data_IF_191688180470
#
_entry.id   IF_191688180470
#
_cell.length_a   1.000
_cell.length_b   1.000
_cell.length_c   1.000
_cell.angle_alpha   90.00
_cell.angle_beta   90.00
_cell.angle_gamma   90.00
#
_symmetry.space_group_name_H-M   'P 1'
#
loop_
_entity.id
_entity.type
_entity.pdbx_description
1 polymer ?
#
# COMPACT_ATOMS: atom_id res chain seq x y z
N UNK A 1 7.17 1.21 22.54
CA UNK A 1 6.29 1.87 21.77
C UNK A 1 6.15 3.77 22.13
N UNK A 2 6.52 3.85 23.35
CA UNK A 2 6.77 4.97 23.63
C UNK A 2 8.02 5.90 22.86
N UNK A 3 8.97 5.52 22.63
CA UNK A 3 9.89 5.83 22.08
C UNK A 3 9.36 6.27 20.05
N UNK A 4 9.01 4.98 19.80
CA UNK A 4 7.93 5.46 18.29
C UNK A 4 6.99 6.21 18.25
N UNK A 5 6.36 6.49 19.22
CA UNK A 5 5.27 7.56 18.97
C UNK A 5 5.97 8.88 18.67
N UNK A 6 7.11 8.84 20.25
CA UNK A 6 7.86 10.27 19.99
C UNK A 6 8.26 10.69 18.83
N UNK A 7 9.22 9.56 18.40
CA UNK A 7 9.77 9.92 16.95
C UNK A 7 8.60 10.15 15.72
N UNK A 8 7.66 10.14 15.80
CA UNK A 8 6.73 10.09 14.71
C UNK A 8 6.10 11.29 15.03
N UNK A 9 6.03 11.49 16.39
CA UNK A 9 5.33 13.02 16.27
C UNK A 9 6.30 14.15 16.70
N UNK A 10 7.69 14.35 16.46
CA UNK A 10 8.43 14.85 15.77
C UNK A 10 8.80 15.10 14.54
N UNK A 11 8.75 14.27 13.82
CA UNK A 11 8.19 14.09 12.50
C UNK A 11 7.03 14.52 11.85
N UNK A 12 6.29 14.69 12.33
CA UNK A 12 4.79 15.06 11.87
C UNK A 12 4.69 15.98 11.41
N UNK A 13 5.23 17.55 12.11
CA UNK A 13 5.42 18.71 11.45
C UNK A 13 6.05 19.12 10.63
N UNK A 14 6.90 18.11 9.66
CA UNK A 14 7.71 18.40 8.52
C UNK A 14 6.84 17.26 7.64
N UNK A 15 6.16 16.48 7.80
CA UNK A 15 5.73 15.44 7.24
C UNK A 15 4.49 16.34 6.50
N UNK A 16 3.78 16.08 7.78
CA UNK A 16 2.28 16.32 6.94
C UNK A 16 2.57 18.07 5.90
N UNK A 17 3.03 18.80 5.56
CA UNK A 17 2.77 20.06 4.51
C UNK A 17 3.85 19.28 3.40
N UNK A 18 4.65 17.88 3.49
CA UNK A 18 4.93 16.96 2.29
C UNK A 18 3.64 16.85 1.93
N UNK A 19 3.37 15.58 2.75
CA UNK A 19 2.25 14.73 2.28
C UNK A 19 1.16 15.69 1.22
N UNK A 20 1.06 16.67 1.68
CA UNK A 20 -0.29 17.67 1.18
C UNK A 20 0.42 18.23 -0.03
N UNK A 21 1.98 18.58 -0.04
CA UNK A 21 2.05 19.01 -1.26
C UNK A 21 2.23 17.87 -2.27
N UNK A 22 2.80 16.61 -1.75
CA UNK A 22 2.55 15.43 -2.69
C UNK A 22 1.15 15.09 -2.75
N UNK A 23 0.28 14.99 -2.26
CA UNK A 23 -1.09 14.50 -2.73
C UNK A 23 -1.69 16.06 -3.73
N UNK A 24 -1.46 17.26 -3.63
CA UNK A 24 -2.23 18.49 -4.12
C UNK A 24 -1.63 18.62 -5.28
N UNK A 25 -0.27 18.17 -5.67
CA UNK A 25 0.18 18.34 -7.18
C UNK A 25 1.63 17.32 -7.27
N UNK A 26 1.21 16.11 -7.61
CA UNK A 26 2.46 15.25 -7.35
C UNK A 26 3.26 15.05 -8.47
N UNK A 27 2.90 15.43 -9.82
CA UNK A 27 3.01 16.02 -11.23
C UNK A 27 4.35 16.73 -10.79
N UNK A 28 4.65 17.72 -10.36
CA UNK A 28 5.29 18.97 -9.91
C UNK A 28 6.08 18.46 -8.80
N UNK A 29 5.60 18.27 -7.81
CA UNK A 29 6.42 18.13 -6.37
C UNK A 29 6.95 17.10 -6.08
N UNK A 30 6.49 15.99 -7.25
CA UNK A 30 7.35 14.37 -6.85
C UNK A 30 8.87 14.50 -7.71
N UNK A 31 8.71 15.31 -9.21
CA UNK A 31 9.76 15.10 -9.68
C UNK A 31 10.95 16.24 -9.21
N UNK A 32 10.14 16.81 -8.60
CA UNK A 32 10.96 18.20 -7.71
C UNK A 32 11.89 17.40 -6.77
N UNK A 33 11.56 16.49 -5.81
CA UNK A 33 11.52 15.99 -4.20
C UNK A 33 12.78 14.99 -4.75
N UNK A 34 12.39 14.42 -6.11
CA UNK A 34 13.72 13.39 -6.93
C UNK A 34 14.73 14.13 -7.36
N UNK A 35 14.38 15.59 -7.80
CA UNK A 35 15.91 15.83 -8.27
C UNK A 35 16.59 16.56 -7.21
N UNK A 36 16.13 17.09 -6.04
CA UNK A 36 16.85 17.74 -4.62
C UNK A 36 18.10 17.45 -4.61
N UNK A 37 19.29 18.68 -4.38
CA UNK A 37 20.45 18.09 -4.50
C UNK A 37 21.39 17.81 -2.87
N UNK A 38 20.24 17.55 -2.04
CA UNK A 38 21.00 17.20 -0.58
C UNK A 38 20.24 15.84 -0.58
N UNK A 39 20.53 14.33 -0.45
CA UNK A 39 19.81 13.32 0.32
C UNK A 39 18.32 12.97 -0.05
N UNK A 40 18.22 13.17 -1.29
CA UNK A 40 16.68 12.93 -1.91
C UNK A 40 16.31 11.69 -1.64
N UNK A 41 17.03 10.25 -1.19
CA UNK A 41 16.37 9.32 -1.04
C UNK A 41 16.58 8.73 0.29
N UNK A 42 17.18 9.91 1.16
CA UNK A 42 17.04 9.99 2.99
C UNK A 42 15.89 10.55 3.44
N UNK A 43 15.01 11.37 2.62
CA UNK A 43 14.06 12.43 2.49
C UNK A 43 12.60 11.17 1.99
N UNK A 44 12.74 10.63 1.31
CA UNK A 44 12.00 9.84 0.41
C UNK A 44 11.76 8.58 1.63
N UNK A 45 12.85 7.94 2.35
CA UNK A 45 12.67 7.05 3.62
C UNK A 45 11.88 7.75 4.42
N UNK A 46 12.01 9.02 5.08
CA UNK A 46 11.88 9.54 6.12
C UNK A 46 10.22 9.63 6.20
N UNK A 47 9.92 10.15 4.76
CA UNK A 47 8.32 10.00 4.07
C UNK A 47 7.92 8.52 4.60
N UNK A 48 8.51 7.91 3.89
CA UNK A 48 7.81 6.47 3.97
C UNK A 48 7.63 5.72 5.21
N UNK A 49 8.57 5.96 6.22
CA UNK A 49 9.25 5.38 7.37
C UNK A 49 8.12 5.83 8.54
N UNK A 50 7.56 7.40 8.22
CA UNK A 50 6.40 8.07 8.71
C UNK A 50 5.29 7.76 8.61
N UNK A 51 4.89 7.52 7.22
CA UNK A 51 3.62 6.57 6.59
C UNK A 51 3.29 5.70 7.18
N UNK A 52 4.68 4.44 7.31
CA UNK A 52 4.71 3.03 7.64
C UNK A 52 3.74 3.18 9.60
N UNK A 53 4.47 4.12 10.06
CA UNK A 53 4.65 4.06 11.69
C UNK A 53 2.81 4.49 11.86
N UNK A 54 2.27 5.97 11.08
CA UNK A 54 1.11 6.10 11.18
C UNK A 54 0.07 4.87 11.03
N UNK A 55 0.21 4.30 9.96
CA UNK A 55 -0.55 3.51 9.43
C UNK A 55 -0.38 2.17 10.50
N UNK A 56 0.40 1.79 10.97
CA UNK A 56 0.75 0.36 12.47
C UNK A 56 -0.10 1.21 13.42
N UNK A 57 0.34 2.26 13.96
CA UNK A 57 -0.38 2.79 14.74
C UNK A 57 -1.56 2.67 14.85
N UNK A 58 -2.00 3.24 14.09
CA UNK A 58 -3.83 3.40 13.10
C UNK A 58 -4.11 1.71 13.16
N UNK A 59 -4.06 0.65 12.99
CA UNK A 59 -4.16 -0.87 13.10
C UNK A 59 -3.53 -1.10 14.47
N UNK A 60 -3.02 -1.22 15.11
CA UNK A 60 -2.71 -1.66 16.48
C UNK A 60 -3.96 -1.62 17.43
N UNK A 61 -5.00 -1.05 17.20
CA UNK A 61 -6.37 -1.71 17.48
C UNK A 61 -6.66 -2.96 16.76
N UNK A 62 -6.61 -3.22 16.02
CA UNK A 62 -6.56 -4.44 14.99
C UNK A 62 -6.31 -5.65 15.34
N UNK A 63 -5.19 -5.85 15.58
CA UNK A 63 -4.31 -6.70 16.54
C UNK A 63 -5.43 -8.26 17.06
N UNK A 64 -4.65 -9.29 16.58
CA UNK A 64 -5.01 -9.92 17.47
C UNK A 64 -4.64 -10.40 19.06
N UNK A 65 -5.67 -10.49 19.85
CA UNK A 65 -5.16 -10.51 21.57
C UNK A 65 -4.15 -11.64 21.59
N UNK A 66 -3.09 -11.54 21.96
CA UNK A 66 -1.87 -11.98 22.48
C UNK A 66 -0.52 -11.68 21.49
N UNK A 67 -0.84 -11.20 20.58
CA UNK A 67 -0.22 -10.48 19.20
C UNK A 67 0.98 -9.61 19.86
N UNK A 68 2.13 -9.66 19.79
CA UNK A 68 3.60 -8.35 20.44
C UNK A 68 3.10 -7.70 19.10
N UNK A 69 2.28 -6.59 19.32
CA UNK A 69 2.56 -5.40 17.88
C UNK A 69 4.22 -5.09 17.45
N UNK A 70 5.34 -5.11 18.24
CA UNK A 70 6.55 -4.51 17.73
C UNK A 70 7.32 -6.16 16.53
N UNK A 71 6.46 -7.23 16.60
CA UNK A 71 6.68 -8.29 16.19
C UNK A 71 6.12 -8.69 14.99
N UNK A 72 4.97 -7.91 15.38
CA UNK A 72 4.09 -7.93 13.92
C UNK A 72 4.45 -6.62 12.90
N UNK A 73 4.45 -5.68 13.66
CA UNK A 73 4.60 -4.49 12.77
C UNK A 73 6.45 -4.92 12.07
N UNK A 74 7.29 -5.26 13.02
CA UNK A 74 8.52 -5.30 12.28
C UNK A 74 8.20 -6.18 11.49
N UNK A 75 7.91 -7.46 11.37
CA UNK A 75 7.40 -8.61 10.37
C UNK A 75 6.56 -8.03 9.20
N UNK A 76 5.50 -6.77 8.88
CA UNK A 76 4.91 -6.86 7.99
C UNK A 76 5.79 -5.58 7.50
N UNK A 77 6.35 -4.68 8.14
CA UNK A 77 7.87 -3.44 7.81
C UNK A 77 8.59 -4.38 6.64
N UNK A 78 9.50 -5.25 7.17
CA UNK A 78 9.94 -6.13 6.26
C UNK A 78 9.16 -6.39 5.12
N UNK A 79 8.19 -7.21 4.86
CA UNK A 79 7.60 -7.54 3.94
C UNK A 79 7.20 -6.63 2.46
N UNK A 80 6.78 -5.29 3.16
CA UNK A 80 6.59 -4.22 2.86
C UNK A 80 8.12 -3.48 2.22
N UNK A 81 8.80 -3.27 2.69
CA UNK A 81 10.37 -2.82 1.88
C UNK A 81 10.91 -3.85 0.82
N UNK A 82 10.38 -5.76 1.31
CA UNK A 82 10.74 -6.32 -0.11
C UNK A 82 10.15 -5.96 -1.02
N UNK A 83 8.79 -6.02 -1.05
CA UNK A 83 7.89 -5.34 -2.02
C UNK A 83 8.08 -4.34 -3.14
N UNK A 84 8.47 -3.51 -2.23
CA UNK A 84 8.66 -2.06 -2.72
C UNK A 84 10.18 -1.72 -3.75
N UNK A 85 10.95 -2.94 -3.23
CA UNK A 85 12.66 -2.91 -3.77
C UNK A 85 11.93 -3.57 -4.94
N UNK A 86 11.25 -4.73 -4.67
CA UNK A 86 11.10 -5.68 -5.82
C UNK A 86 10.33 -5.04 -6.72
N UNK A 87 9.23 -4.52 -6.68
CA UNK A 87 8.23 -3.91 -7.47
C UNK A 87 9.13 -2.84 -8.42
N UNK A 88 10.04 -2.00 -7.42
CA UNK A 88 10.64 -1.12 -8.45
C UNK A 88 12.02 -1.70 -9.42
N UNK A 89 12.20 -2.28 -8.49
CA UNK A 89 13.49 -3.65 -9.75
C UNK A 89 12.75 -4.31 -11.16
N UNK A 90 11.50 -4.36 -11.00
CA UNK A 90 10.60 -4.50 -12.09
C UNK A 90 10.13 -3.72 -13.37
N UNK A 91 10.47 -2.60 -12.26
CA UNK A 91 9.95 -0.98 -12.83
C UNK A 91 10.93 -0.72 -13.77
N UNK A 92 12.39 -0.36 -12.97
CA UNK A 92 13.07 -0.31 -13.97
C UNK A 92 13.72 -0.72 -15.12
N UNK A 93 13.77 -2.04 -14.80
CA UNK A 93 13.43 -3.60 -15.79
C UNK A 93 12.77 -2.89 -16.75
N UNK A 94 11.45 -2.92 -16.85
CA UNK A 94 10.31 -2.27 -17.83
C UNK A 94 10.77 -0.99 -18.74
N UNK A 95 11.17 0.15 -17.83
CA UNK A 95 11.84 1.07 -18.30
C UNK A 95 12.50 0.97 -18.89
N UNK A 96 13.78 0.17 -18.81
CA UNK A 96 15.20 -0.01 -19.60
C UNK A 96 14.83 -0.62 -21.20
N UNK A 97 13.88 -1.60 -21.15
CA UNK A 97 13.35 -2.37 -21.85
C UNK A 97 12.71 -1.77 -22.84
N UNK A 98 12.02 -0.51 -22.98
CA UNK A 98 11.47 0.57 -23.62
C UNK A 98 12.03 1.76 -23.87
N UNK A 99 13.91 1.66 -23.29
CA UNK A 99 14.78 2.41 -23.33
C UNK A 99 14.46 4.10 -23.12
N UNK A 100 14.14 3.65 -21.39
CA UNK A 100 14.49 5.10 -20.76
C UNK A 100 15.80 4.77 -19.95
N UNK A 101 15.88 6.10 -19.65
CA UNK A 101 17.25 6.73 -19.13
C UNK A 101 17.12 6.52 -17.60
N UNK A 102 16.35 6.85 -16.89
CA UNK A 102 15.94 6.96 -15.43
C UNK A 102 17.21 6.12 -14.69
N UNK A 103 17.33 6.56 -13.22
CA UNK A 103 18.19 5.91 -12.66
C UNK A 103 16.96 4.56 -11.60
N UNK A 104 17.64 3.70 -11.08
CA UNK A 104 16.74 2.54 -9.94
C UNK A 104 16.47 3.50 -9.00
N UNK A 105 17.24 4.93 -8.47
CA UNK A 105 17.25 5.53 -7.44
C UNK A 105 16.35 6.70 -7.38
N UNK A 106 16.18 6.67 -9.08
CA UNK A 106 14.65 7.70 -9.40
C UNK A 106 13.87 7.46 -9.03
N UNK A 107 14.06 6.55 -9.95
CA UNK A 107 12.32 5.23 -9.93
C UNK A 107 12.00 5.05 -8.13
N UNK A 108 13.11 4.83 -7.45
CA UNK A 108 12.31 3.78 -6.00
C UNK A 108 12.09 5.40 -5.32
N UNK A 109 12.47 6.19 -5.21
CA UNK A 109 12.49 7.54 -4.74
C UNK A 109 10.68 8.30 -5.35
N UNK A 110 10.78 8.47 -6.35
CA UNK A 110 9.29 8.66 -7.04
C UNK A 110 8.35 7.85 -6.29
N UNK A 111 8.42 6.18 -6.40
CA UNK A 111 7.62 5.47 -6.01
C UNK A 111 7.14 5.30 -4.50
N UNK A 112 7.94 5.85 -3.44
CA UNK A 112 8.13 6.04 -2.39
C UNK A 112 7.38 6.97 -2.20
N UNK A 113 7.28 8.24 -2.89
CA UNK A 113 6.21 9.25 -2.44
C UNK A 113 4.62 8.86 -3.40
N UNK A 114 4.93 8.55 -3.82
CA UNK A 114 3.78 7.60 -5.08
C UNK A 114 2.72 6.82 -4.05
N UNK A 115 3.49 5.96 -3.30
CA UNK A 115 3.22 4.52 -3.07
C UNK A 115 2.71 5.17 -1.61
N UNK A 116 3.22 6.36 -0.57
CA UNK A 116 3.00 6.44 0.48
C UNK A 116 1.59 6.90 0.75
N UNK A 117 0.90 7.97 -0.24
CA UNK A 117 -0.11 8.69 0.19
C UNK A 117 -1.19 7.41 0.10
N UNK A 118 -1.33 6.35 -0.85
CA UNK A 118 -1.95 5.46 -1.04
C UNK A 118 -1.97 4.37 -0.59
N UNK A 119 -0.66 3.92 0.38
CA UNK A 119 -0.90 2.94 1.29
C UNK A 119 -1.74 3.60 2.84
N UNK A 120 -1.47 4.86 3.00
CA UNK A 120 -2.50 5.37 4.03
C UNK A 120 -3.45 5.30 3.84
N UNK A 121 -4.16 5.77 2.57
CA UNK A 121 -5.59 5.69 1.91
C UNK A 121 -6.21 4.36 2.39
N UNK A 122 -5.03 3.57 2.04
CA UNK A 122 -5.97 1.58 1.90
C UNK A 122 -6.04 1.50 3.42
N UNK A 123 -4.80 1.67 4.11
CA UNK A 123 -5.14 1.62 6.27
C UNK A 123 -6.02 2.02 6.53
N UNK A 124 -6.53 3.24 6.09
CA UNK A 124 -7.66 3.84 6.23
C UNK A 124 -8.87 3.71 6.14
N UNK A 125 -9.12 2.93 4.60
CA UNK A 125 -10.30 2.40 4.27
C UNK A 125 -10.45 1.02 4.41
N UNK A 126 -9.23 0.23 5.03
CA UNK A 126 -9.57 -0.93 5.73
C UNK A 126 -9.84 -0.87 6.77
N UNK A 127 -9.72 0.37 8.02
CA UNK A 127 -9.74 0.90 9.27
C UNK A 127 -11.35 0.72 9.21
N UNK A 128 -11.79 1.50 8.43
CA UNK A 128 -13.31 1.86 8.16
C UNK A 128 -14.00 0.29 8.10
N UNK A 129 -13.61 -0.31 6.90
CA UNK A 129 -14.12 -1.51 6.28
C UNK A 129 -14.19 -2.14 7.46
N UNK A 130 -13.15 -2.54 8.59
CA UNK A 130 -13.23 -3.38 9.84
C UNK A 130 -14.33 -2.76 11.19
N UNK A 131 -14.45 -1.18 11.30
CA UNK A 131 -15.65 -0.89 11.92
C UNK A 131 -16.84 -1.47 11.45
N UNK A 132 -17.64 -0.97 10.71
CA UNK A 132 -18.77 -1.62 9.84
C UNK A 132 -18.74 -2.84 10.36
N UNK A 133 -17.97 -3.84 9.47
CA UNK A 133 -18.00 -5.60 9.94
C UNK A 133 -18.22 -5.31 11.62
N UNK A 134 -17.13 -4.67 12.59
CA UNK A 134 -17.04 -4.75 14.13
C UNK A 134 -18.69 -4.42 14.39
N UNK A 135 -19.14 -3.53 13.23
CA UNK A 135 -20.66 -2.95 14.25
C UNK A 135 -21.70 -3.72 13.62
N UNK A 136 -21.55 -4.51 12.52
CA UNK A 136 -22.40 -5.28 12.21
C UNK A 136 -22.65 -6.41 12.50
N UNK A 137 -21.69 -7.39 12.92
CA UNK A 137 -21.29 -8.91 13.05
C UNK A 137 -19.97 -8.88 13.24
N UNK A 138 -19.48 -9.12 15.24
CA UNK A 138 -18.31 -9.06 15.74
C UNK A 138 -17.58 -10.59 15.27
N UNK A 139 -18.55 -11.41 14.76
CA UNK A 139 -17.59 -12.62 13.99
C UNK A 139 -17.31 -12.61 12.91
N UNK A 140 -17.78 -11.96 11.81
CA UNK A 140 -17.10 -11.85 10.78
C UNK A 140 -16.09 -10.67 10.58
N UNK A 141 -16.36 -9.51 11.69
CA UNK A 141 -15.08 -8.78 11.41
C UNK A 141 -13.99 -9.66 12.46
N UNK A 142 -14.09 -10.59 13.09
CA UNK A 142 -12.62 -11.41 14.18
C UNK A 142 -12.25 -11.96 12.69
N UNK A 143 -13.20 -12.72 11.71
CA UNK A 143 -13.05 -14.10 10.74
C UNK A 143 -12.00 -13.31 9.81
N UNK A 144 -12.79 -12.18 9.59
CA UNK A 144 -11.75 -11.20 8.32
C UNK A 144 -10.42 -11.05 9.19
N UNK A 145 -10.22 -10.11 10.23
CA UNK A 145 -9.20 -9.70 11.14
C UNK A 145 -7.76 -11.12 10.66
N UNK A 146 -8.31 -12.04 10.67
CA UNK A 146 -7.37 -13.42 10.41
C UNK A 146 -7.09 -13.69 9.15
N UNK A 147 -7.83 -13.05 7.88
CA UNK A 147 -8.10 -13.04 6.68
C UNK A 147 -8.51 -14.51 5.94
N UNK A 148 -9.32 -14.99 7.07
CA UNK A 148 -10.35 -15.91 7.07
C UNK A 148 -11.19 -15.99 6.09
N UNK A 149 -12.10 -14.54 5.90
CA UNK A 149 -13.42 -14.29 5.01
C UNK A 149 -12.92 -14.59 3.57
N UNK A 150 -13.40 -15.27 3.24
CA UNK A 150 -13.70 -15.34 1.22
C UNK A 150 -15.05 -14.71 1.48
N UNK A 151 -15.45 -13.77 0.10
CA UNK A 151 -16.41 -12.90 -0.19
C UNK A 151 -17.35 -14.11 -1.03
N UNK A 152 -16.64 -15.63 -1.51
CA UNK A 152 -17.55 -16.35 -1.97
C UNK A 152 -17.99 -17.57 -0.77
N UNK A 153 -17.46 -17.43 0.42
CA UNK A 153 -18.17 -17.79 1.34
C UNK A 153 -19.51 -18.23 1.54
N UNK A 154 -20.34 -19.35 2.41
CA UNK A 154 -21.84 -19.03 3.13
C UNK A 154 -21.83 -18.21 3.81
N UNK A 155 -20.54 -17.51 5.12
CA UNK A 155 -20.76 -17.15 5.95
C UNK A 155 -20.99 -15.60 5.26
N UNK A 156 -20.29 -15.31 4.51
CA UNK A 156 -20.07 -14.30 3.74
C UNK A 156 -21.75 -13.82 2.84
N UNK A 157 -22.22 -14.69 2.79
CA UNK A 157 -23.60 -14.76 2.42
C UNK A 157 -24.87 -14.41 3.26
N UNK A 158 -24.30 -15.54 4.21
CA UNK A 158 -25.35 -15.11 5.46
C UNK A 158 -25.43 -13.53 5.81
N UNK A 159 -24.14 -13.06 6.33
CA UNK A 159 -23.77 -11.72 6.95
C UNK A 159 -24.72 -10.38 5.45
N UNK A 160 -24.54 -11.13 4.50
CA UNK A 160 -25.27 -10.20 3.16
C UNK A 160 -26.80 -9.95 3.45
N UNK A 161 -27.20 -10.82 3.73
CA UNK A 161 -29.00 -11.19 3.70
C UNK A 161 -29.05 -10.55 5.20
N UNK A 162 -28.34 -10.78 5.65
CA UNK A 162 -28.66 -10.20 7.24
C UNK A 162 -28.51 -8.90 7.31
N UNK A 163 -27.08 -8.78 7.12
CA UNK A 163 -26.25 -7.06 7.11
C UNK A 163 -26.68 -6.01 5.63
N UNK A 164 -27.56 -6.67 4.72
CA UNK A 164 -27.61 -5.78 3.49
C UNK A 164 -27.10 -4.41 3.32
N UNK A 165 -27.04 -3.08 4.42
CA UNK A 165 -26.77 -2.11 4.23
C UNK A 165 -25.38 -2.04 4.40
N UNK A 166 -24.68 -2.61 5.31
CA UNK A 166 -23.37 -2.92 5.64
C UNK A 166 -22.41 -3.79 4.69
N UNK A 167 -22.80 -4.90 4.10
CA UNK A 167 -22.23 -5.60 3.05
C UNK A 167 -22.52 -4.62 1.54
N UNK A 168 -23.43 -3.44 1.26
CA UNK A 168 -23.20 -2.47 0.37
C UNK A 168 -22.26 -1.57 0.45
N UNK A 169 -22.07 -1.19 1.75
CA UNK A 169 -21.60 -0.03 2.34
C UNK A 169 -19.85 -0.66 2.02
N UNK A 170 -19.34 -1.62 2.70
CA UNK A 170 -18.18 -2.20 2.40
C UNK A 170 -18.00 -2.87 1.03
N UNK A 171 -18.96 -2.85 -0.37
CA UNK A 171 -18.64 -3.54 -1.62
C UNK A 171 -18.16 -2.18 -2.17
N UNK A 172 -19.35 -0.79 -1.54
CA UNK A 172 -18.90 0.55 -2.11
C UNK A 172 -17.57 1.26 -1.62
N UNK A 173 -17.16 1.28 -0.31
CA UNK A 173 -15.81 1.21 0.01
C UNK A 173 -15.06 0.52 -0.44
N UNK A 174 -14.72 -0.28 -1.10
CA UNK A 174 -13.70 -1.01 -1.78
C UNK A 174 -13.31 -0.63 -2.85
N UNK A 175 -14.56 -0.63 -3.70
CA UNK A 175 -15.10 0.19 -5.35
C UNK A 175 -14.40 1.22 -4.82
N UNK A 176 -14.55 1.98 -4.12
CA UNK A 176 -14.01 3.53 -4.31
C UNK A 176 -12.59 3.58 -3.64
N UNK A 177 -12.19 2.56 -2.95
CA UNK A 177 -10.76 2.42 -2.58
C UNK A 177 -9.97 1.89 -3.73
N UNK A 178 -10.60 1.07 -4.55
CA UNK A 178 -9.57 0.52 -5.90
C UNK A 178 -10.24 2.02 -6.74
N UNK A 179 -11.05 2.38 -7.19
CA UNK A 179 -11.04 3.33 -8.59
C UNK A 179 -10.27 4.42 -8.18
N UNK A 180 -9.89 5.21 -6.71
CA UNK A 180 -8.78 6.59 -6.25
C UNK A 180 -7.86 5.34 -6.26
N UNK A 181 -7.13 4.28 -6.39
CA UNK A 181 -6.01 3.96 -5.93
C UNK A 181 -5.50 3.84 -7.72
N UNK A 182 -6.30 3.35 -8.14
CA UNK A 182 -5.91 3.57 -9.85
C UNK A 182 -5.77 4.36 -10.43
N UNK A 183 -6.57 5.78 -10.22
CA UNK A 183 -6.82 7.07 -10.74
C UNK A 183 -5.49 7.77 -10.56
N UNK A 184 -4.94 7.58 -8.98
CA UNK A 184 -3.78 8.33 -8.50
C UNK A 184 -2.70 7.65 -9.16
N UNK A 185 -2.65 6.16 -9.31
CA UNK A 185 -1.52 5.67 -10.22
C UNK A 185 -1.58 5.92 -11.54
N UNK A 186 -2.60 6.02 -12.19
CA UNK A 186 -2.72 6.47 -13.75
C UNK A 186 -2.30 7.80 -13.67
N UNK A 187 -2.35 9.05 -13.07
CA UNK A 187 -2.41 10.00 -12.40
C UNK A 187 -0.47 10.41 -12.27
N UNK A 188 -0.05 9.88 -11.51
CA UNK A 188 1.00 9.58 -11.22
C UNK A 188 2.16 9.19 -12.25
N UNK A 189 1.68 8.05 -13.11
CA UNK A 189 1.99 7.43 -14.26
C UNK A 189 3.36 8.58 -15.04
N UNK A 190 2.55 9.46 -15.21
CA UNK A 190 3.57 10.51 -15.92
C UNK A 190 4.63 11.42 -16.01
N UNK A 191 5.15 11.17 -14.14
CA UNK A 191 5.84 11.32 -13.47
C UNK A 191 7.17 10.70 -13.71
N UNK A 192 6.82 9.03 -14.26
CA UNK A 192 8.14 8.11 -14.42
C UNK A 192 8.20 8.45 -15.94
N UNK A 193 7.51 8.64 -16.70
CA UNK A 193 7.74 9.13 -17.80
C UNK A 193 8.95 10.10 -18.55
N UNK A 194 8.51 11.25 -17.57
CA UNK A 194 9.44 12.41 -17.40
C UNK A 194 11.06 11.93 -16.79
N UNK A 195 11.02 11.04 -15.92
CA UNK A 195 11.96 10.75 -14.82
C UNK A 195 12.90 9.64 -16.25
N UNK A 196 11.88 9.42 -16.74
CA UNK A 196 13.29 8.25 -17.84
C UNK A 196 13.25 8.95 -19.46
N UNK A 197 12.57 10.33 -19.45
CA UNK A 197 12.92 10.70 -20.56
C UNK A 197 11.72 9.84 -22.21
N UNK A 198 11.01 9.31 -21.70
CA UNK A 198 10.03 8.68 -22.79
C UNK A 198 8.93 9.60 -22.94
N UNK A 199 8.97 8.68 -24.61
CA UNK A 199 7.89 9.23 -25.25
C UNK A 199 6.19 9.01 -25.02
N UNK A 200 5.46 9.62 -25.38
CA UNK A 200 4.25 9.32 -24.63
C UNK A 200 3.82 7.46 -24.81
N UNK A 201 4.13 7.23 -26.29
CA UNK A 201 3.91 5.92 -26.90
C UNK A 201 4.98 4.92 -26.06
N UNK A 202 6.34 5.30 -25.94
CA UNK A 202 7.16 4.29 -25.03
C UNK A 202 6.64 4.04 -23.62
N UNK A 203 6.36 5.19 -22.77
CA UNK A 203 5.33 5.48 -21.90
C UNK A 203 4.29 4.41 -21.67
N UNK A 204 3.15 4.11 -22.44
CA UNK A 204 2.37 3.59 -22.58
C UNK A 204 2.28 2.31 -22.59
N UNK A 205 3.52 1.87 -23.11
CA UNK A 205 3.91 0.61 -23.46
C UNK A 205 4.56 -0.14 -22.24
N UNK A 206 5.37 0.83 -21.85
CA UNK A 206 6.05 0.71 -20.32
C UNK A 206 4.82 0.31 -19.11
N UNK A 207 3.31 1.52 -19.23
CA UNK A 207 2.59 1.20 -18.34
C UNK A 207 1.93 -0.32 -18.37
N UNK A 208 1.50 -0.81 -19.30
CA UNK A 208 1.07 -2.14 -20.02
C UNK A 208 1.81 -3.37 -19.40
N UNK A 209 3.29 -3.11 -19.64
CA UNK A 209 4.35 -3.96 -19.01
C UNK A 209 4.43 -4.38 -17.97
N UNK A 210 4.29 -3.08 -17.58
CA UNK A 210 4.44 -3.09 -15.67
C UNK A 210 3.12 -3.54 -14.93
N UNK A 211 2.12 -2.89 -15.56
CA UNK A 211 0.43 -3.80 -15.41
C UNK A 211 0.85 -5.42 -15.08
N UNK A 212 0.74 -5.63 -16.05
CA UNK A 212 0.76 -7.55 -16.35
C UNK A 212 2.35 -7.67 -15.34
N UNK A 213 3.24 -6.95 -15.18
CA UNK A 213 3.90 -7.34 -14.04
C UNK A 213 3.77 -7.41 -12.63
N UNK A 214 2.74 -6.40 -12.30
CA UNK A 214 2.08 -6.05 -10.89
C UNK A 214 1.56 -7.34 -10.38
N UNK A 215 0.56 -7.67 -11.57
CA UNK A 215 0.02 -9.23 -11.43
C UNK A 215 1.05 -10.52 -10.91
N UNK A 216 1.46 -10.51 -12.20
CA UNK A 216 2.65 -11.28 -11.24
C UNK A 216 3.48 -11.30 -9.64
N UNK A 217 3.93 -10.30 -9.91
CA UNK A 217 4.58 -10.10 -8.41
C UNK A 217 3.09 -9.87 -7.17
N UNK A 218 2.00 -9.59 -7.97
CA UNK A 218 1.33 -9.70 -6.58
C UNK A 218 0.74 -11.20 -6.36
N UNK A 219 0.90 -11.95 -7.41
CA UNK A 219 0.38 -13.72 -7.27
C UNK A 219 1.36 -14.12 -6.89
N UNK A 220 2.41 -13.99 -7.00
CA UNK A 220 3.89 -14.73 -6.14
C UNK A 220 3.82 -14.18 -4.79
N UNK A 221 3.50 -13.17 -4.59
CA UNK A 221 3.14 -12.78 -2.94
C UNK A 221 2.06 -13.13 -2.59
N UNK A 222 0.79 -13.95 -3.09
CA UNK A 222 -0.36 -14.46 -2.67
C UNK A 222 0.48 -16.06 -2.06
N UNK A 223 0.82 -16.41 -3.46
CA UNK A 223 1.93 -18.28 -3.29
C UNK A 223 3.03 -17.92 -1.63
N UNK A 224 3.32 -16.79 -1.75
CA UNK A 224 4.12 -16.46 -0.56
C UNK A 224 3.64 -17.00 0.66
N UNK A 225 2.55 -15.79 0.81
CA UNK A 225 1.36 -15.88 1.99
C UNK A 225 0.82 -17.21 2.19
N UNK A 226 0.61 -18.04 1.00
CA UNK A 226 -0.37 -18.87 1.46
C UNK A 226 0.95 -20.40 1.78
N UNK A 227 2.40 -20.18 1.32
CA UNK A 227 3.47 -20.89 1.88
C UNK A 227 3.47 -21.12 2.67
N UNK A 228 3.89 -20.11 3.53
CA UNK A 228 4.11 -19.70 5.11
C UNK A 228 2.60 -20.24 5.93
N UNK A 229 1.74 -19.67 5.55
CA UNK A 229 0.47 -20.05 6.62
C UNK A 229 0.31 -21.88 6.24
N UNK A 230 0.70 -22.32 5.42
CA UNK A 230 0.22 -24.22 5.06
C UNK A 230 0.80 -24.94 5.72
N UNK A 231 2.16 -24.22 6.78
CA UNK A 231 2.42 -25.19 7.79
C UNK A 231 1.52 -25.15 8.89
N UNK A 232 0.69 -24.42 9.46
CA UNK A 232 0.00 -24.38 10.65
C UNK A 232 -1.46 -23.58 10.26
N UNK A 233 -2.11 -24.64 9.65
CA UNK A 233 -3.91 -24.21 9.75
C UNK A 233 -4.71 -25.18 11.08
N UNK A 234 -4.12 -24.57 12.15
CA UNK A 234 -4.47 -25.64 13.48
C UNK A 234 -6.49 -26.18 13.04
N UNK A 235 -6.39 -27.03 13.10
CA UNK A 235 -7.87 -27.53 13.28
C UNK A 235 -9.28 -27.12 12.42
N UNK A 236 -9.32 -26.71 11.13
CA UNK A 236 -10.35 -27.01 10.45
C UNK A 236 -10.35 -28.16 10.06
N UNK A 237 -11.05 -28.85 11.02
CA UNK A 237 -11.74 -30.52 10.43
C UNK A 237 -13.33 -30.64 11.46
#
# INVERSE_FOLDING_TARGET
MKDLIEAIIKGLSSYIPMLVSVVANPKINIPRLVMEPSEPLRHALVFCGISIGIAFLAQAPLLAEGQDFATVAGALFVVKLFEILLFNAALILVFRLVGGTGTFEQTLIASIYIASPIYLFLVFGQIIAMGILAGADPLIAQIWRYGGLDFASTQWADFSRANMAEAYGLMALALITFVVAITWYIYCWSIYRRLHALSRQRSLLAYLLAFVLFYCVGFLRYLAVLGLNSGELPGIN
#
